data_IF_097187960525
#
_entry.id   IF_097187960525
#
_cell.length_a   1.000
_cell.length_b   1.000
_cell.length_c   1.000
_cell.angle_alpha   90.00
_cell.angle_beta   90.00
_cell.angle_gamma   90.00
#
_symmetry.space_group_name_H-M   'P 1'
#
loop_
_entity.id
_entity.type
_entity.pdbx_description
1 polymer ?
#
# COMPACT_ATOMS: atom_id res chain seq x y z
N UNK A 1 -36.28 66.54 -29.71
CA UNK A 1 -35.77 65.58 -28.24
C UNK A 1 -35.24 64.00 -28.95
N UNK A 2 -34.43 63.25 -28.43
CA UNK A 2 -34.03 62.31 -29.22
C UNK A 2 -32.70 62.28 -30.20
N UNK A 3 -31.73 63.45 -30.28
CA UNK A 3 -30.73 63.45 -30.81
C UNK A 3 -29.71 64.43 -30.09
N UNK A 4 -29.68 64.11 -28.33
CA UNK A 4 -28.65 64.62 -27.49
C UNK A 4 -27.83 63.32 -26.42
N UNK A 5 -28.35 62.33 -26.82
CA UNK A 5 -27.49 61.17 -26.11
C UNK A 5 -26.91 60.33 -26.49
N UNK A 6 -26.15 60.67 -27.80
CA UNK A 6 -24.88 60.02 -28.45
C UNK A 6 -23.82 60.73 -28.61
N UNK A 7 -23.51 61.86 -27.41
CA UNK A 7 -22.06 62.01 -27.54
C UNK A 7 -21.73 62.08 -25.94
N UNK A 8 -21.89 61.09 -25.43
CA UNK A 8 -21.31 60.39 -24.02
C UNK A 8 -21.25 59.08 -24.72
N UNK A 9 -20.75 58.71 -25.41
CA UNK A 9 -20.31 57.28 -25.84
C UNK A 9 -18.62 57.14 -26.54
N UNK A 10 -18.10 58.36 -26.70
CA UNK A 10 -16.68 58.20 -27.28
C UNK A 10 -16.02 58.89 -26.01
N UNK A 11 -14.69 58.70 -25.78
CA UNK A 11 -13.53 58.90 -25.11
C UNK A 11 -13.67 58.85 -23.48
N UNK A 12 -14.14 57.80 -22.73
CA UNK A 12 -13.15 57.52 -21.72
C UNK A 12 -12.31 56.25 -22.05
N UNK A 13 -11.35 55.88 -22.85
CA UNK A 13 -10.35 55.00 -23.03
C UNK A 13 -8.84 56.15 -21.82
N UNK A 14 -8.89 54.76 -20.78
CA UNK A 14 -7.50 55.01 -20.07
C UNK A 14 -8.17 55.82 -18.61
N UNK A 15 -8.39 54.67 -17.83
CA UNK A 15 -7.59 54.63 -16.19
C UNK A 15 -8.58 53.69 -16.00
N UNK A 16 -8.46 52.51 -15.82
CA UNK A 16 -8.81 51.45 -15.18
C UNK A 16 -7.76 51.47 -14.37
N UNK A 17 -8.12 51.74 -12.96
CA UNK A 17 -6.55 51.41 -12.10
C UNK A 17 -6.24 49.76 -12.23
N UNK A 18 -5.28 50.29 -12.85
CA UNK A 18 -4.04 48.81 -12.79
C UNK A 18 -4.46 47.99 -11.66
N UNK A 19 -5.53 47.32 -11.27
CA UNK A 19 -5.18 45.84 -10.88
C UNK A 19 -3.86 45.44 -11.12
N UNK A 20 -2.91 45.53 -10.71
CA UNK A 20 -1.93 44.34 -10.73
C UNK A 20 -2.76 43.37 -10.32
N UNK A 21 -3.03 42.44 -11.50
CA UNK A 21 -2.85 41.02 -11.35
C UNK A 21 -1.93 40.52 -10.35
N UNK A 22 -2.73 40.66 -8.54
CA UNK A 22 -2.03 40.41 -7.86
C UNK A 22 -1.79 38.56 -7.54
N UNK A 23 -0.94 38.32 -8.59
CA UNK A 23 -0.19 36.94 -8.89
C UNK A 23 -0.49 35.86 -8.30
N UNK A 24 -0.56 36.13 -6.87
CA UNK A 24 -0.53 35.78 -5.25
C UNK A 24 -2.45 34.98 -5.00
N UNK A 25 -3.43 35.21 -6.43
CA UNK A 25 -5.11 34.79 -6.31
C UNK A 25 -5.60 34.34 -7.15
N UNK A 26 -4.76 32.81 -7.67
CA UNK A 26 -5.46 31.88 -8.43
C UNK A 26 -6.46 31.32 -7.40
N UNK A 27 -7.76 30.39 -8.17
CA UNK A 27 -8.60 30.19 -7.13
C UNK A 27 -7.61 28.96 -6.54
N UNK A 28 -7.74 28.45 -5.55
CA UNK A 28 -7.22 27.12 -4.71
C UNK A 28 -7.91 26.24 -5.68
N UNK A 29 -9.34 26.00 -5.96
CA UNK A 29 -10.23 24.82 -6.72
C UNK A 29 -8.88 24.60 -8.28
N UNK A 30 -8.89 25.73 -8.54
CA UNK A 30 -8.07 25.68 -9.83
C UNK A 30 -6.88 25.38 -10.07
N UNK A 31 -5.87 25.26 -9.23
CA UNK A 31 -4.51 24.62 -8.19
C UNK A 31 -5.29 23.40 -7.91
N UNK A 32 -5.82 22.90 -7.08
CA UNK A 32 -5.60 21.46 -7.00
C UNK A 32 -6.27 20.68 -8.56
N UNK A 33 -7.07 21.27 -9.30
CA UNK A 33 -7.78 20.71 -10.31
C UNK A 33 -6.50 20.34 -11.52
N UNK A 34 -5.51 21.64 -11.69
CA UNK A 34 -4.02 21.66 -12.59
C UNK A 34 -3.39 20.27 -11.97
N UNK A 35 -2.83 20.36 -10.81
CA UNK A 35 -2.05 19.52 -10.26
C UNK A 35 -2.68 17.89 -10.29
N UNK A 36 -4.06 17.67 -10.14
CA UNK A 36 -4.77 16.24 -10.65
C UNK A 36 -4.55 16.33 -11.51
N UNK A 37 -4.54 17.32 -12.77
CA UNK A 37 -4.41 16.84 -13.83
C UNK A 37 -3.02 16.24 -14.55
N UNK A 38 -1.88 16.35 -14.12
CA UNK A 38 -0.62 16.33 -14.23
C UNK A 38 -0.19 14.72 -13.51
N UNK A 39 -1.29 13.58 -12.48
CA UNK A 39 -0.62 13.10 -11.47
C UNK A 39 -0.55 11.88 -12.62
N UNK A 40 0.66 11.02 -12.78
CA UNK A 40 1.66 11.19 -11.60
C UNK A 40 2.23 11.71 -12.79
N UNK A 41 3.25 13.04 -11.66
CA UNK A 41 4.60 13.89 -11.95
C UNK A 41 5.69 13.23 -12.37
N UNK A 42 6.22 12.94 -13.44
CA UNK A 42 7.18 12.32 -14.12
C UNK A 42 8.35 12.91 -13.22
N UNK A 43 9.10 14.41 -13.34
CA UNK A 43 10.32 14.71 -12.64
C UNK A 43 9.97 15.49 -11.22
N UNK A 44 11.04 15.70 -10.82
CA UNK A 44 11.18 16.31 -9.33
C UNK A 44 11.36 18.19 -9.94
N UNK A 45 12.04 18.13 -10.98
CA UNK A 45 11.64 19.58 -11.07
C UNK A 45 9.93 19.87 -10.97
N UNK A 46 9.48 19.13 -11.91
CA UNK A 46 7.86 19.56 -12.16
C UNK A 46 7.08 19.53 -11.16
N UNK A 47 7.53 18.04 -10.20
CA UNK A 47 6.59 17.84 -9.00
C UNK A 47 6.70 19.43 -7.59
N UNK A 48 7.86 19.80 -7.60
CA UNK A 48 8.43 21.07 -6.56
C UNK A 48 7.74 22.37 -7.56
N UNK A 49 7.53 21.97 -8.81
CA UNK A 49 6.71 23.04 -9.85
C UNK A 49 5.11 23.38 -9.01
N UNK A 50 4.52 22.34 -8.71
CA UNK A 50 3.41 21.89 -9.04
C UNK A 50 3.21 21.97 -7.65
N UNK A 51 3.17 21.26 -6.77
CA UNK A 51 3.46 21.37 -5.30
C UNK A 51 3.49 22.61 -4.33
N UNK A 52 4.15 23.79 -4.67
CA UNK A 52 4.40 24.96 -4.55
C UNK A 52 3.40 25.73 -4.12
N UNK A 53 2.65 25.96 -5.32
CA UNK A 53 1.16 26.63 -5.10
C UNK A 53 0.16 25.96 -4.31
N UNK A 54 0.25 24.62 -4.10
CA UNK A 54 -0.40 23.90 -3.35
C UNK A 54 -0.48 23.98 -2.12
N UNK A 55 0.82 24.32 -1.77
CA UNK A 55 0.98 24.19 -0.03
C UNK A 55 1.11 25.70 -0.17
N UNK A 56 1.31 26.71 -0.98
CA UNK A 56 1.03 28.20 -0.60
C UNK A 56 -0.37 28.39 -0.29
N UNK A 57 -1.83 27.65 -0.85
CA UNK A 57 -2.48 27.55 -0.83
C UNK A 57 -3.27 27.10 0.56
N UNK A 58 -2.15 25.74 1.05
CA UNK A 58 -2.98 25.60 2.66
C UNK A 58 -3.53 26.28 3.40
N UNK A 59 -4.39 26.21 4.35
CA UNK A 59 -4.94 25.30 5.01
C UNK A 59 -5.67 24.65 3.55
N UNK A 60 -6.82 25.10 2.64
CA UNK A 60 -7.46 25.56 2.41
C UNK A 60 -7.49 24.14 1.55
N UNK A 61 -6.00 23.88 0.85
CA UNK A 61 -6.04 23.32 -0.57
C UNK A 61 -6.28 22.08 -0.11
N UNK A 62 -5.87 21.59 1.07
CA UNK A 62 -5.73 20.68 1.60
C UNK A 62 -7.39 20.01 2.23
N UNK A 63 -7.64 20.79 2.48
CA UNK A 63 -9.26 20.34 3.43
C UNK A 63 -10.23 19.91 1.81
N UNK A 64 -9.61 20.49 0.80
CA UNK A 64 -10.65 20.39 -0.34
C UNK A 64 -10.57 19.36 -1.00
N UNK A 65 -8.86 18.95 -0.99
CA UNK A 65 -8.25 17.45 -1.40
C UNK A 65 -8.85 16.79 -0.42
N UNK A 66 -8.99 16.75 0.58
CA UNK A 66 -9.56 15.46 1.59
C UNK A 66 -10.77 15.16 1.49
N UNK A 67 -11.79 16.11 1.36
CA UNK A 67 -13.34 16.27 0.90
C UNK A 67 -13.63 15.28 -0.41
N UNK A 68 -12.55 15.13 -1.37
CA UNK A 68 -12.54 14.28 -2.38
C UNK A 68 -12.12 12.83 -2.36
N UNK A 69 -12.05 12.47 -0.80
CA UNK A 69 -11.69 11.33 -0.72
C UNK A 69 -12.90 10.51 0.10
N UNK A 70 -13.05 9.46 -0.54
CA UNK A 70 -14.04 8.62 -0.93
C UNK A 70 -13.78 7.03 -0.26
N UNK A 71 -15.00 6.32 0.35
CA UNK A 71 -14.71 5.18 1.11
C UNK A 71 -13.47 4.19 0.42
N UNK A 72 -12.68 3.71 1.14
CA UNK A 72 -11.86 2.76 -0.05
C UNK A 72 -12.17 1.58 -0.90
N UNK A 73 -13.33 0.88 -0.57
CA UNK A 73 -14.34 0.07 -1.21
C UNK A 73 -15.07 0.85 -3.04
N UNK A 74 -14.74 1.94 -3.19
CA UNK A 74 -14.54 2.58 -4.28
C UNK A 74 -13.27 2.42 -5.38
N UNK A 75 -12.04 2.50 -4.39
CA UNK A 75 -10.83 2.04 -5.19
C UNK A 75 -10.92 3.68 -6.26
N UNK A 76 -11.30 5.12 -6.16
CA UNK A 76 -10.97 6.10 -7.11
C UNK A 76 -9.82 7.19 -6.32
N UNK A 77 -9.48 7.10 -5.66
CA UNK A 77 -8.97 7.97 -4.33
C UNK A 77 -6.97 7.84 -4.87
N UNK A 78 -6.50 7.25 -5.38
CA UNK A 78 -5.22 7.12 -6.02
C UNK A 78 -4.60 7.99 -6.27
N UNK A 79 -5.10 9.18 -7.10
CA UNK A 79 -4.76 10.57 -7.46
C UNK A 79 -4.70 11.51 -6.13
N UNK A 80 -5.75 11.42 -5.48
CA UNK A 80 -5.98 12.76 -4.21
C UNK A 80 -5.14 12.28 -3.35
N UNK A 81 -4.93 10.84 -3.34
CA UNK A 81 -4.09 10.72 -2.10
C UNK A 81 -2.50 10.87 -2.26
N UNK A 82 -1.94 10.89 -3.76
CA UNK A 82 -0.82 10.84 -4.08
C UNK A 82 -0.61 12.69 -4.14
N UNK A 83 -1.58 13.20 -4.32
CA UNK A 83 -1.55 14.95 -4.63
C UNK A 83 -1.55 15.42 -3.11
N UNK A 84 -2.32 14.77 -2.22
CA UNK A 84 -2.13 15.16 -0.41
C UNK A 84 -0.86 14.85 -0.15
N UNK A 85 -0.23 13.57 -0.31
CA UNK A 85 1.01 12.98 -0.03
C UNK A 85 2.20 13.95 -0.73
N UNK A 86 1.86 14.14 -1.86
CA UNK A 86 3.00 15.16 -2.49
C UNK A 86 3.11 16.52 -1.64
N UNK A 87 1.72 17.21 -1.52
CA UNK A 87 2.01 18.60 -0.54
C UNK A 87 2.59 18.35 0.78
N UNK A 88 2.53 17.38 1.61
CA UNK A 88 2.97 16.81 2.73
C UNK A 88 4.63 16.59 2.43
N UNK A 89 5.17 16.21 1.43
CA UNK A 89 6.18 15.74 1.49
C UNK A 89 7.17 17.01 0.87
N UNK A 90 6.47 17.85 0.15
CA UNK A 90 6.73 18.86 -0.71
C UNK A 90 7.43 20.11 0.87
N UNK A 91 5.93 20.16 1.62
CA UNK A 91 5.84 20.77 2.98
C UNK A 91 7.16 20.14 3.88
N UNK A 92 7.10 19.51 4.34
CA UNK A 92 8.32 18.87 5.49
C UNK A 92 9.45 18.90 5.00
N UNK A 93 9.96 19.50 3.89
CA UNK A 93 11.29 19.95 3.87
C UNK A 93 11.30 21.41 3.90
N UNK A 94 10.32 22.13 3.59
CA UNK A 94 10.11 23.84 4.00
C UNK A 94 9.43 23.88 5.29
N UNK A 95 9.82 24.53 6.05
CA UNK A 95 8.92 24.95 7.65
C UNK A 95 8.24 26.13 7.31
N UNK A 96 8.37 26.69 5.91
CA UNK A 96 7.27 28.14 5.73
C UNK A 96 6.04 27.57 5.02
N UNK A 97 5.87 26.12 5.04
CA UNK A 97 4.94 25.56 4.54
C UNK A 97 4.24 24.48 5.60
N UNK A 98 4.72 23.96 6.30
CA UNK A 98 4.66 22.51 7.28
C UNK A 98 3.32 23.19 8.03
N UNK A 99 3.30 24.61 8.64
CA UNK A 99 2.51 24.76 9.38
C UNK A 99 0.70 24.92 9.12
N UNK A 100 0.90 25.38 8.03
CA UNK A 100 -0.55 25.32 7.31
C UNK A 100 -1.26 24.22 6.47
N UNK A 101 -0.34 23.11 5.88
CA UNK A 101 -0.54 21.99 5.61
C UNK A 101 -0.41 21.13 6.93
N UNK A 102 0.09 21.25 7.83
CA UNK A 102 -0.80 20.04 9.41
C UNK A 102 -2.01 20.95 9.57
N UNK A 103 -2.02 22.57 9.89
CA UNK A 103 -3.46 22.73 10.13
C UNK A 103 -4.48 22.32 9.05
N UNK A 104 -4.44 22.38 7.58
CA UNK A 104 -5.42 21.89 6.77
C UNK A 104 -5.57 20.56 7.27
N UNK A 105 -4.62 19.49 7.00
CA UNK A 105 -4.80 17.80 8.01
C UNK A 105 -5.69 17.88 9.11
N UNK A 106 -5.51 18.63 9.99
CA UNK A 106 -5.57 18.72 11.42
C UNK A 106 -7.83 18.80 10.76
N UNK A 107 -7.91 19.96 10.45
CA UNK A 107 -9.57 19.97 9.65
C UNK A 107 -10.24 19.52 8.70
N UNK A 108 -8.88 18.74 7.97
CA UNK A 108 -9.42 17.13 7.12
C UNK A 108 -9.89 16.31 7.85
N UNK A 109 -9.18 16.25 9.18
CA UNK A 109 -9.29 14.47 10.09
C UNK A 109 -10.59 15.37 11.01
N UNK A 110 -10.93 16.16 11.60
CA UNK A 110 -12.06 16.48 12.35
C UNK A 110 -13.35 16.14 11.42
N UNK A 111 -13.41 16.60 10.23
CA UNK A 111 -14.43 16.59 9.29
C UNK A 111 -14.34 15.71 8.54
N UNK A 112 -13.58 14.54 8.72
CA UNK A 112 -13.84 13.08 8.12
C UNK A 112 -14.22 12.39 8.53
N UNK A 113 -15.69 11.74 8.08
CA UNK A 113 -16.66 10.41 8.78
C UNK A 113 -15.82 9.15 8.55
N UNK A 114 -15.26 8.72 7.36
CA UNK A 114 -14.85 7.43 6.66
C UNK A 114 -13.50 7.22 7.30
N UNK A 115 -13.67 6.04 7.98
CA UNK A 115 -12.85 5.36 8.56
C UNK A 115 -11.21 5.19 8.03
N UNK A 116 -11.03 5.30 6.87
CA UNK A 116 -10.44 4.80 5.85
C UNK A 116 -9.44 6.66 5.54
N UNK A 117 -10.55 7.05 5.32
CA UNK A 117 -10.23 8.21 4.41
C UNK A 117 -9.73 9.03 5.73
N UNK A 118 -9.87 9.07 6.87
CA UNK A 118 -9.42 9.36 7.95
C UNK A 118 -7.84 8.89 8.20
N UNK A 119 -8.13 7.69 8.70
CA UNK A 119 -6.70 6.94 8.59
C UNK A 119 -5.64 7.30 7.77
N UNK A 120 -5.90 7.66 6.60
CA UNK A 120 -5.04 8.17 5.56
C UNK A 120 -4.64 9.81 5.87
N UNK A 121 -5.25 10.72 6.45
CA UNK A 121 -5.34 11.80 6.38
C UNK A 121 -4.36 11.79 7.78
N UNK A 122 -4.59 10.85 8.98
CA UNK A 122 -3.91 10.71 9.81
C UNK A 122 -2.33 10.31 9.64
N UNK A 123 -2.00 9.82 8.70
CA UNK A 123 -0.17 9.40 8.91
C UNK A 123 -0.40 10.37 7.89
N UNK A 124 -0.99 11.73 7.03
CA UNK A 124 -0.17 12.70 6.31
C UNK A 124 0.37 13.58 7.24
N UNK A 125 -0.89 13.95 8.55
CA UNK A 125 -0.35 14.86 9.35
C UNK A 125 1.08 14.46 9.96
N UNK A 126 1.23 13.30 10.46
CA UNK A 126 2.09 12.53 11.26
C UNK A 126 3.51 12.90 10.60
N UNK A 127 3.86 12.89 9.20
CA UNK A 127 4.78 13.92 8.39
C UNK A 127 5.31 14.54 8.73
N UNK A 128 4.58 15.95 9.06
CA UNK A 128 5.14 17.21 9.18
C UNK A 128 5.55 17.93 10.71
N UNK A 129 4.54 16.85 11.48
CA UNK A 129 5.04 17.60 12.77
C UNK A 129 6.18 17.23 13.33
N UNK A 130 6.98 18.42 14.41
CA UNK A 130 8.12 18.65 15.08
C UNK A 130 8.43 18.20 16.17
N UNK A 131 9.92 18.09 16.50
CA UNK A 131 10.64 17.53 17.39
C UNK A 131 10.41 17.93 19.19
N UNK A 132 9.87 19.23 18.76
CA UNK A 132 9.82 20.04 20.80
C UNK A 132 9.03 19.92 21.34
N UNK A 133 7.42 19.80 20.41
CA UNK A 133 6.21 19.83 21.20
C UNK A 133 5.73 19.00 22.27
N UNK A 134 6.32 18.55 23.59
CA UNK A 134 6.64 16.97 24.29
C UNK A 134 5.02 17.17 24.94
N UNK A 135 4.64 18.49 24.92
CA UNK A 135 2.75 18.67 25.83
C UNK A 135 2.12 17.26 24.61
N UNK A 136 2.08 16.40 24.73
CA UNK A 136 0.68 15.44 24.09
C UNK A 136 -0.49 15.45 25.53
N UNK A 137 -0.91 16.54 25.56
CA UNK A 137 -2.55 16.50 26.29
C UNK A 137 -3.40 15.70 25.09
N UNK A 138 -4.25 15.03 25.71
CA UNK A 138 -4.96 14.11 25.02
C UNK A 138 -6.43 14.41 24.37
N UNK A 139 -7.19 14.33 23.33
CA UNK A 139 -8.08 14.15 23.45
C UNK A 139 -7.95 12.53 24.18
N UNK A 140 -9.07 12.35 25.20
CA UNK A 140 -9.05 10.61 25.89
C UNK A 140 -8.99 10.14 24.79
N UNK A 141 -7.81 8.82 24.88
CA UNK A 141 -7.73 7.36 24.07
C UNK A 141 -6.71 6.99 23.20
N UNK A 142 -5.62 7.89 22.87
CA UNK A 142 -4.69 7.44 21.69
C UNK A 142 -3.25 8.38 21.79
N UNK A 143 -2.45 7.34 22.04
CA UNK A 143 -0.66 8.05 22.38
C UNK A 143 -0.01 8.03 21.40
N UNK A 144 0.94 8.81 20.67
CA UNK A 144 1.91 9.49 19.36
C UNK A 144 3.20 8.48 19.26
N UNK A 145 3.69 8.06 17.91
CA UNK A 145 5.02 7.39 18.01
C UNK A 145 5.80 7.61 17.24
N UNK A 146 5.78 9.00 16.70
CA UNK A 146 7.38 9.11 15.83
C UNK A 146 8.38 9.28 17.00
N UNK A 147 8.41 9.74 17.79
CA UNK A 147 9.57 9.19 18.96
C UNK A 147 9.99 8.63 18.95
N UNK A 148 10.14 7.17 18.31
CA UNK A 148 10.96 6.08 18.71
C UNK A 148 11.44 5.80 17.20
N UNK A 149 11.49 6.71 15.98
CA UNK A 149 12.57 6.24 15.21
C UNK A 149 14.37 6.61 15.81
N UNK A 150 13.90 7.92 16.28
CA UNK A 150 15.57 7.92 16.21
C UNK A 150 15.95 7.74 17.70
N UNK A 151 15.31 7.43 18.52
CA UNK A 151 15.85 6.56 20.07
C UNK A 151 16.32 5.46 19.83
N UNK A 152 15.50 4.69 18.27
CA UNK A 152 15.51 3.48 17.89
C UNK A 152 16.92 3.65 17.44
N UNK A 153 17.38 4.23 16.73
CA UNK A 153 18.61 4.84 16.57
C UNK A 153 19.69 4.71 17.46
N UNK A 154 19.36 5.71 17.83
CA UNK A 154 20.72 6.54 19.28
C UNK A 154 20.87 4.65 20.38
N UNK A 155 20.17 4.14 20.12
CA UNK A 155 20.03 2.76 20.81
C UNK A 155 20.92 1.53 20.40
N UNK A 156 21.26 1.91 18.81
CA UNK A 156 22.18 0.78 18.25
C UNK A 156 21.82 -0.46 18.84
N UNK A 157 22.69 -1.75 19.31
CA UNK A 157 22.38 -2.91 19.53
C UNK A 157 20.99 -3.12 20.61
N UNK A 158 20.81 -2.07 21.11
CA UNK A 158 19.66 -2.66 22.03
C UNK A 158 18.61 -2.04 21.72
N UNK A 159 18.08 -1.75 19.94
CA UNK A 159 16.64 -1.58 18.88
C UNK A 159 16.22 -2.63 18.88
N UNK A 160 16.83 -3.84 18.80
CA UNK A 160 15.79 -4.84 18.27
C UNK A 160 14.73 -5.61 19.54
N UNK A 161 15.52 -4.75 20.83
CA UNK A 161 14.53 -4.70 21.96
C UNK A 161 13.50 -4.57 22.31
N UNK A 162 13.58 -3.49 21.77
CA UNK A 162 12.05 -2.32 22.12
C UNK A 162 11.59 -2.44 20.51
N UNK A 163 11.62 -3.11 19.51
CA UNK A 163 11.07 -3.24 18.68
C UNK A 163 10.41 -4.58 19.21
N UNK A 164 11.13 -5.17 19.33
CA UNK A 164 9.79 -6.89 20.03
C UNK A 164 9.20 -6.91 21.07
N UNK A 165 9.55 -5.64 21.86
CA UNK A 165 8.36 -4.95 22.57
C UNK A 165 6.99 -4.53 21.73
N UNK A 166 7.49 -3.21 20.75
CA UNK A 166 6.19 -2.18 20.18
C UNK A 166 5.95 -2.97 19.54
N UNK A 167 5.93 -4.82 19.41
CA UNK A 167 4.94 -5.86 18.55
C UNK A 167 3.89 -5.89 19.22
N UNK A 168 3.62 -5.45 20.70
CA UNK A 168 2.91 -6.15 21.41
C UNK A 168 1.98 -5.29 21.68
N UNK A 169 2.02 -3.71 21.30
CA UNK A 169 0.66 -2.31 21.20
C UNK A 169 -0.31 -2.91 20.51
N UNK A 170 -1.23 -2.65 20.97
CA UNK A 170 -2.78 -1.83 20.90
C UNK A 170 -2.88 -1.36 19.50
N UNK A 171 -1.86 -0.69 19.18
CA UNK A 171 -1.78 0.54 18.31
C UNK A 171 -1.08 -0.06 16.90
N UNK A 172 -2.18 -0.12 16.06
CA UNK A 172 -0.91 -0.75 14.77
C UNK A 172 0.11 0.43 14.24
N UNK A 173 -0.23 1.34 14.37
CA UNK A 173 0.66 1.99 13.81
C UNK A 173 1.88 2.32 14.51
N UNK A 174 2.47 2.19 15.71
CA UNK A 174 3.34 1.65 16.57
C UNK A 174 4.10 0.36 15.80
N UNK A 175 3.18 -0.63 15.82
CA UNK A 175 4.00 -1.61 15.25
C UNK A 175 4.59 -1.81 14.22
N UNK A 176 3.52 -1.02 13.12
CA UNK A 176 4.01 -0.98 11.58
C UNK A 176 5.68 -0.46 11.37
N UNK A 177 5.11 1.10 12.02
CA UNK A 177 6.49 2.12 12.40
C UNK A 177 7.85 1.29 12.99
N UNK A 178 7.71 0.44 14.26
CA UNK A 178 8.90 -0.39 14.44
C UNK A 178 9.23 -1.66 13.76
N UNK A 179 8.29 -2.16 13.17
CA UNK A 179 8.65 -2.68 11.68
C UNK A 179 8.96 -2.65 10.47
N UNK A 180 8.92 -1.37 10.01
CA UNK A 180 9.49 -0.45 9.06
C UNK A 180 10.94 -0.47 9.49
N UNK A 181 11.11 0.33 10.62
CA UNK A 181 12.32 0.77 11.73
C UNK A 181 13.73 -0.21 11.15
N UNK A 182 12.62 -1.54 11.47
CA UNK A 182 13.81 -2.97 11.86
C UNK A 182 13.88 -2.99 10.50
N UNK A 183 13.18 -2.91 9.44
CA UNK A 183 13.61 -3.13 7.53
C UNK A 183 14.41 -2.13 7.01
N UNK A 184 14.29 -0.85 7.59
CA UNK A 184 15.09 0.08 7.22
C UNK A 184 16.51 0.26 7.76
N UNK A 185 16.91 -0.10 8.76
CA UNK A 185 18.06 0.25 9.76
C UNK A 185 19.08 -1.33 9.95
N UNK A 186 18.49 -2.43 9.09
CA UNK A 186 19.15 -4.00 8.68
C UNK A 186 18.80 -4.75 10.50
N UNK A 187 17.93 -4.35 11.05
CA UNK A 187 17.52 -5.09 11.90
C UNK A 187 16.96 -6.26 11.81
N UNK A 188 15.93 -6.45 10.57
CA UNK A 188 14.88 -7.69 9.65
C UNK A 188 16.28 -8.75 9.75
N UNK A 189 16.89 -9.40 10.71
CA UNK A 189 17.41 -10.32 10.83
C UNK A 189 17.05 -11.72 11.03
N UNK A 190 17.24 -12.46 11.80
CA UNK A 190 17.22 -13.90 11.83
C UNK A 190 16.89 -13.71 13.96
N UNK A 191 18.06 -12.98 14.16
CA UNK A 191 18.49 -12.55 15.92
C UNK A 191 17.07 -12.03 16.14
N UNK A 192 16.92 -11.09 15.37
CA UNK A 192 15.25 -10.12 15.81
C UNK A 192 14.08 -10.89 15.49
N UNK A 193 13.97 -11.23 14.31
CA UNK A 193 12.72 -12.48 14.16
C UNK A 193 12.46 -13.16 15.37
N UNK A 194 13.54 -14.17 15.68
CA UNK A 194 13.60 -14.74 16.69
C UNK A 194 13.00 -14.38 18.22
N UNK A 195 13.56 -13.22 18.42
CA UNK A 195 12.82 -12.35 19.57
C UNK A 195 11.44 -11.84 19.46
N UNK A 196 10.68 -11.74 18.74
CA UNK A 196 9.46 -11.14 17.90
C UNK A 196 8.80 -12.54 18.07
N UNK A 197 9.14 -13.82 17.20
CA UNK A 197 8.51 -15.08 17.03
C UNK A 197 7.87 -15.55 18.58
N UNK A 198 9.04 -15.25 19.70
CA UNK A 198 9.10 -15.49 21.19
C UNK A 198 7.53 -15.42 21.85
N UNK A 199 7.38 -14.41 21.37
CA UNK A 199 6.23 -13.44 22.19
C UNK A 199 5.05 -13.80 20.60
N UNK A 200 4.67 -14.56 19.88
CA UNK A 200 3.81 -14.38 18.78
C UNK A 200 2.21 -15.21 18.89
N UNK A 201 2.33 -15.92 20.53
CA UNK A 201 1.32 -16.86 20.88
C UNK A 201 0.69 -15.29 21.69
N UNK A 202 1.28 -14.78 22.34
CA UNK A 202 0.59 -13.17 23.36
C UNK A 202 0.17 -12.60 22.50
N UNK A 203 0.33 -12.62 20.85
CA UNK A 203 0.23 -11.64 20.17
C UNK A 203 -1.57 -11.17 19.59
N UNK A 204 -1.97 -9.90 19.59
CA UNK A 204 -3.67 -10.01 18.88
C UNK A 204 -3.66 -10.08 17.88
N UNK A 205 -4.87 -10.66 17.15
CA UNK A 205 -4.87 -11.08 15.58
C UNK A 205 -4.05 -10.51 14.69
N UNK A 206 -4.45 -8.86 15.24
CA UNK A 206 -3.92 -7.91 14.08
C UNK A 206 -2.55 -7.56 14.27
N UNK A 207 -1.91 -7.69 15.24
CA UNK A 207 -0.73 -7.79 15.52
C UNK A 207 0.31 -9.22 15.55
N UNK A 208 -0.59 -10.24 15.22
CA UNK A 208 0.15 -11.45 14.13
C UNK A 208 0.40 -11.37 12.68
N UNK A 209 -0.83 -10.56 12.14
CA UNK A 209 -0.48 -10.45 10.57
C UNK A 209 0.54 -9.72 10.46
N UNK A 210 0.64 -8.27 11.04
CA UNK A 210 1.67 -7.29 11.28
C UNK A 210 2.97 -7.86 10.99
N UNK A 211 3.30 -8.67 11.62
CA UNK A 211 4.52 -9.47 12.09
C UNK A 211 4.52 -10.75 11.34
N UNK A 212 3.72 -11.55 10.55
CA UNK A 212 4.41 -12.26 9.39
C UNK A 212 4.16 -11.67 7.93
N UNK A 213 3.74 -10.30 8.04
CA UNK A 213 3.54 -9.95 6.78
C UNK A 213 5.39 -9.12 7.02
N UNK A 214 6.14 -8.59 7.97
CA UNK A 214 6.95 -8.06 7.76
C UNK A 214 7.77 -9.17 7.47
N UNK A 215 7.79 -10.64 8.29
CA UNK A 215 8.35 -11.68 8.01
C UNK A 215 8.36 -12.17 6.73
N UNK A 216 7.59 -11.57 5.70
CA UNK A 216 7.41 -12.09 4.46
C UNK A 216 8.28 -11.11 3.55
N UNK A 217 7.79 -9.85 3.39
CA UNK A 217 8.78 -8.65 3.00
C UNK A 217 10.02 -8.65 3.19
N UNK A 218 10.61 -8.93 4.05
CA UNK A 218 12.24 -9.44 4.43
C UNK A 218 13.07 -10.32 4.39
N UNK A 219 11.61 -11.61 3.59
CA UNK A 219 12.21 -12.79 3.14
C UNK A 219 13.09 -13.89 4.28
N UNK A 220 12.35 -13.35 5.53
CA UNK A 220 13.46 -13.79 6.81
C UNK A 220 12.80 -15.73 7.01
N UNK A 221 13.80 -16.25 5.69
CA UNK A 221 13.17 -17.61 5.83
C UNK A 221 13.31 -18.58 7.16
N UNK A 222 14.45 -18.32 7.98
CA UNK A 222 14.22 -18.89 8.98
C UNK A 222 13.24 -19.09 9.91
N UNK A 223 12.51 -18.73 9.45
CA UNK A 223 10.62 -18.34 10.39
C UNK A 223 9.67 -18.88 9.42
N UNK A 224 9.86 -19.99 8.63
CA UNK A 224 8.76 -20.34 7.81
C UNK A 224 8.16 -21.09 8.59
N UNK A 225 8.74 -21.86 10.16
CA UNK A 225 7.87 -22.77 10.69
C UNK A 225 6.86 -22.30 11.53
N UNK A 226 7.14 -21.31 11.59
CA UNK A 226 6.00 -20.16 11.96
C UNK A 226 5.00 -19.69 10.67
N UNK A 227 4.81 -19.15 9.80
CA UNK A 227 4.39 -19.25 9.28
C UNK A 227 3.42 -20.82 8.74
N UNK A 228 4.07 -21.36 8.19
CA UNK A 228 3.60 -23.02 8.03
C UNK A 228 2.67 -23.45 9.23
N UNK A 229 2.72 -22.96 10.40
CA UNK A 229 2.01 -23.22 11.86
C UNK A 229 0.92 -21.96 11.88
N UNK A 230 0.88 -21.00 11.46
CA UNK A 230 -0.24 -19.91 11.44
C UNK A 230 -0.99 -20.40 10.25
N UNK A 231 -0.70 -20.92 9.09
CA UNK A 231 -1.31 -21.20 7.89
C UNK A 231 -2.38 -22.44 8.04
N UNK A 232 -1.65 -23.56 9.18
CA UNK A 232 -2.55 -24.52 9.72
C UNK A 232 -3.61 -24.51 10.64
N UNK A 233 -3.64 -22.85 11.77
CA UNK A 233 -4.25 -22.33 12.61
C UNK A 233 -5.12 -21.93 11.86
N UNK A 234 -5.21 -21.48 11.03
CA UNK A 234 -6.56 -20.58 10.63
C UNK A 234 -7.26 -19.14 10.85
N UNK A 235 -8.14 -18.56 10.39
CA UNK A 235 -8.33 -17.36 10.14
C UNK A 235 -7.68 -16.32 9.62
N UNK A 236 -7.63 -14.86 10.56
CA UNK A 236 -7.27 -13.96 9.55
C UNK A 236 -5.50 -13.89 9.84
N UNK A 237 -4.69 -15.03 10.27
CA UNK A 237 -3.01 -14.76 10.50
C UNK A 237 -3.13 -15.82 9.10
N UNK A 238 -4.03 -16.85 8.76
CA UNK A 238 -3.62 -17.62 7.55
C UNK A 238 -3.15 -16.85 6.49
N UNK A 239 -4.01 -15.99 6.40
CA UNK A 239 -3.70 -15.18 5.04
C UNK A 239 -2.72 -14.50 5.07
N UNK A 240 -1.99 -13.51 5.95
CA UNK A 240 -0.66 -13.22 6.17
C UNK A 240 0.16 -14.35 5.89
N UNK A 241 -0.04 -15.10 6.68
CA UNK A 241 0.99 -15.97 6.23
C UNK A 241 1.02 -16.98 5.18
N UNK A 242 0.26 -16.75 4.69
CA UNK A 242 0.36 -17.26 2.77
C UNK A 242 0.65 -16.61 1.63
N UNK A 243 0.52 -15.10 1.77
CA UNK A 243 1.42 -13.94 1.24
C UNK A 243 3.23 -14.06 1.55
N UNK A 244 3.09 -14.57 3.21
CA UNK A 244 4.57 -14.23 3.34
C UNK A 244 5.16 -15.35 2.65
N UNK A 245 5.02 -16.75 3.10
CA UNK A 245 5.54 -17.75 2.33
C UNK A 245 5.22 -17.94 0.53
N UNK A 246 4.56 -17.24 -0.19
CA UNK A 246 4.88 -17.14 -1.91
C UNK A 246 5.98 -15.70 -1.75
N UNK A 247 6.25 -14.63 -0.80
CA UNK A 247 7.40 -14.25 -0.55
C UNK A 247 8.78 -14.80 -0.79
N UNK A 248 8.59 -15.48 0.00
CA UNK A 248 9.71 -16.50 0.45
C UNK A 248 10.06 -17.29 -0.36
N UNK A 249 9.26 -18.25 -0.93
CA UNK A 249 9.55 -19.12 -1.81
C UNK A 249 9.76 -20.58 -0.95
N UNK A 250 10.69 -21.19 -1.66
CA UNK A 250 10.98 -22.79 -1.43
C UNK A 250 9.92 -23.85 -1.64
N UNK A 251 10.61 -24.83 -1.76
CA UNK A 251 9.88 -26.05 -1.45
C UNK A 251 8.63 -26.67 -0.80
N UNK A 252 9.22 -26.17 0.50
CA UNK A 252 8.76 -26.43 1.39
C UNK A 252 7.32 -25.39 1.52
N UNK A 253 7.69 -24.17 1.54
CA UNK A 253 6.53 -23.45 1.06
C UNK A 253 5.31 -23.23 -0.01
N UNK A 254 5.90 -23.54 -1.26
CA UNK A 254 5.19 -24.45 -2.46
C UNK A 254 4.31 -25.12 -2.18
N UNK A 255 4.64 -26.55 -1.41
CA UNK A 255 3.99 -27.28 -0.48
C UNK A 255 2.80 -27.19 0.04
N UNK A 256 3.26 -26.21 1.57
CA UNK A 256 2.18 -25.58 1.83
C UNK A 256 0.87 -24.76 1.13
N UNK A 257 1.34 -24.07 -0.01
CA UNK A 257 0.63 -23.31 -0.60
C UNK A 257 -0.37 -24.22 -1.25
N UNK A 258 0.19 -25.07 -2.10
CA UNK A 258 -0.56 -26.22 -2.91
C UNK A 258 -1.36 -26.69 -2.17
N UNK A 259 -1.47 -27.23 -0.82
CA UNK A 259 -2.42 -27.43 0.04
C UNK A 259 -3.35 -27.00 0.39
N UNK A 260 -3.14 -25.11 0.19
CA UNK A 260 -4.33 -24.43 0.09
C UNK A 260 -5.25 -24.30 -1.04
N UNK A 261 -4.77 -24.66 -2.30
CA UNK A 261 -5.93 -24.40 -3.37
C UNK A 261 -7.08 -25.39 -3.08
N UNK A 262 -8.12 -25.03 -3.71
CA UNK A 262 -9.97 -25.51 -3.92
C UNK A 262 -10.34 -25.40 -2.48
N UNK A 263 -9.62 -24.96 -1.14
CA UNK A 263 -9.90 -24.36 0.07
C UNK A 263 -10.58 -23.25 0.54
N UNK A 264 -10.54 -22.75 1.52
CA UNK A 264 -10.97 -21.30 2.12
C UNK A 264 -9.82 -20.54 1.38
N UNK A 265 -8.69 -20.44 1.33
CA UNK A 265 -7.44 -19.71 1.29
C UNK A 265 -7.16 -20.01 -0.32
N UNK A 266 -7.73 -20.65 -0.90
CA UNK A 266 -8.06 -20.48 -2.45
C UNK A 266 -7.59 -19.34 -3.10
N UNK A 267 -7.94 -18.57 -2.93
CA UNK A 267 -7.64 -16.95 -3.91
C UNK A 267 -6.24 -16.23 -3.11
N UNK A 268 -5.97 -16.71 -1.90
CA UNK A 268 -4.73 -16.11 -1.62
C UNK A 268 -3.63 -16.83 -1.83
N UNK A 269 -3.96 -18.17 -2.04
CA UNK A 269 -2.53 -19.16 -2.01
C UNK A 269 -2.39 -19.45 -3.61
N UNK A 270 -4.05 -19.29 -4.39
CA UNK A 270 -3.11 -18.94 -6.10
C UNK A 270 -2.64 -17.71 -6.47
N UNK A 271 -2.67 -16.91 -5.28
CA UNK A 271 -2.02 -15.16 -5.78
C UNK A 271 -0.66 -15.47 -5.42
N UNK A 272 -0.20 -15.96 -4.63
CA UNK A 272 0.63 -16.27 -3.87
C UNK A 272 1.71 -16.99 -4.54
N UNK A 273 1.41 -18.54 -4.84
CA UNK A 273 1.70 -19.03 -6.46
C UNK A 273 2.22 -18.48 -7.90
N UNK A 274 1.02 -17.48 -8.07
CA UNK A 274 1.30 -16.47 -9.68
C UNK A 274 2.70 -15.80 -9.38
N UNK A 275 3.19 -15.39 -8.10
CA UNK A 275 4.01 -14.81 -7.80
C UNK A 275 5.58 -15.47 -7.11
N UNK A 276 4.97 -16.83 -7.00
CA UNK A 276 5.98 -17.14 -6.67
C UNK A 276 7.78 -17.47 -7.05
N UNK A 277 9.00 -17.59 -6.37
CA UNK A 277 9.95 -17.36 -6.34
C UNK A 277 10.23 -18.37 -7.77
N UNK A 278 10.98 -18.89 -8.47
CA UNK A 278 11.45 -20.12 -9.24
C UNK A 278 10.16 -20.94 -9.76
N UNK A 279 11.01 -21.88 -10.40
CA UNK A 279 9.89 -22.78 -11.24
C UNK A 279 9.02 -23.56 -10.76
N UNK A 280 7.92 -23.38 -10.47
CA UNK A 280 6.72 -24.63 -9.65
C UNK A 280 6.44 -25.66 -10.78
N UNK A 281 7.20 -27.13 -9.93
CA UNK A 281 6.38 -28.07 -10.63
C UNK A 281 5.09 -28.42 -9.86
N UNK A 282 3.93 -28.55 -11.03
CA UNK A 282 2.42 -29.08 -10.31
C UNK A 282 2.18 -30.74 -10.66
N UNK A 283 3.71 -31.04 -11.51
CA UNK A 283 3.03 -32.47 -11.64
C UNK A 283 2.34 -33.12 -11.34
N UNK A 284 3.11 -33.72 -9.71
CA UNK A 284 2.32 -34.69 -9.07
C UNK A 284 1.10 -34.31 -8.15
N UNK A 285 1.11 -32.90 -7.93
CA UNK A 285 0.28 -32.31 -7.17
C UNK A 285 -1.25 -32.55 -8.38
N UNK A 286 -1.06 -32.24 -9.62
CA UNK A 286 -2.18 -32.20 -10.33
C UNK A 286 -2.95 -34.03 -10.71
N UNK A 287 -1.63 -34.97 -10.55
CA UNK A 287 -2.27 -36.19 -10.42
C UNK A 287 -3.02 -36.36 -9.67
N UNK A 288 -2.56 -35.79 -8.02
CA UNK A 288 -3.78 -36.31 -7.03
C UNK A 288 -4.75 -35.34 -6.78
N UNK A 289 -4.57 -34.75 -7.29
CA UNK A 289 -5.84 -33.52 -7.05
C UNK A 289 -7.38 -34.22 -7.68
N UNK A 290 -8.32 -33.92 -6.82
CA UNK A 290 -9.65 -33.39 -7.46
C UNK A 290 -10.51 -32.62 -6.97
N UNK A 291 -11.40 -32.44 -7.87
CA UNK A 291 -12.48 -31.73 -7.17
C UNK A 291 -11.59 -30.02 -7.57
N UNK A 292 -12.34 -29.36 -6.78
CA UNK A 292 -11.86 -27.14 -6.86
C UNK A 292 -10.51 -27.37 -6.78
N UNK A 293 -9.59 -28.34 -6.16
CA UNK A 293 -8.46 -28.18 -5.94
C UNK A 293 -7.51 -28.60 -7.44
N UNK A 294 -8.24 -29.36 -8.05
CA UNK A 294 -7.31 -29.66 -9.53
C UNK A 294 -7.71 -28.71 -10.49
N UNK A 295 -8.91 -27.84 -10.24
CA UNK A 295 -9.34 -27.06 -11.16
C UNK A 295 -8.10 -25.77 -11.26
N UNK A 296 -7.79 -25.17 -9.80
CA UNK A 296 -6.99 -24.41 -9.37
C UNK A 296 -5.92 -24.79 -10.08
N UNK A 297 -5.26 -25.96 -9.78
CA UNK A 297 -3.88 -26.15 -10.15
C UNK A 297 -3.87 -25.97 -11.64
N UNK A 298 -4.70 -26.29 -12.67
CA UNK A 298 -4.57 -26.34 -14.01
C UNK A 298 -4.73 -24.78 -14.22
N UNK A 299 -5.55 -24.17 -13.92
CA UNK A 299 -5.40 -22.57 -13.73
C UNK A 299 -4.05 -22.08 -13.28
N UNK A 300 -3.63 -22.32 -12.58
CA UNK A 300 -2.22 -22.35 -12.17
C UNK A 300 -0.76 -22.95 -12.99
N UNK A 301 -1.01 -23.72 -13.51
CA UNK A 301 0.01 -24.27 -14.37
C UNK A 301 -0.09 -23.57 -16.04
N UNK A 302 -1.30 -23.21 -16.26
CA UNK A 302 -1.44 -22.33 -17.24
C UNK A 302 -1.18 -20.89 -17.09
N UNK A 303 -0.96 -19.87 -15.92
CA UNK A 303 -0.54 -18.50 -15.06
C UNK A 303 1.36 -18.85 -15.12
N UNK A 304 1.49 -19.99 -14.96
CA UNK A 304 3.00 -19.99 -14.53
C UNK A 304 3.64 -20.66 -15.38
N UNK A 305 2.91 -21.43 -16.36
CA UNK A 305 3.54 -21.51 -17.74
C UNK A 305 4.75 -22.83 -17.75
N UNK A 306 3.67 -24.02 -16.56
CA UNK A 306 4.53 -25.00 -16.24
C UNK A 306 4.51 -25.78 -17.51
N UNK A 307 5.39 -25.98 -18.57
CA UNK A 307 5.68 -27.01 -19.47
C UNK A 307 5.84 -28.67 -19.15
N UNK A 308 6.31 -28.51 -18.45
CA UNK A 308 6.77 -30.13 -17.49
C UNK A 308 5.62 -30.46 -17.39
N UNK A 309 3.69 -30.17 -17.05
CA UNK A 309 2.58 -30.94 -17.24
C UNK A 309 1.78 -30.86 -18.38
N UNK A 310 2.39 -30.39 -19.91
CA UNK A 310 1.48 -30.28 -21.17
C UNK A 310 1.06 -31.87 -20.87
N UNK A 311 2.29 -32.70 -21.38
CA UNK A 311 1.48 -33.97 -21.48
C UNK A 311 0.60 -34.71 -20.49
N UNK A 312 0.25 -34.09 -19.13
CA UNK A 312 -0.25 -34.72 -18.29
C UNK A 312 -1.74 -33.76 -18.15
N UNK A 313 -2.11 -33.01 -18.62
CA UNK A 313 -3.05 -31.76 -18.64
C UNK A 313 -3.59 -32.27 -20.63
N UNK A 314 -2.54 -32.40 -21.05
CA UNK A 314 -3.83 -32.48 -22.22
C UNK A 314 -3.79 -34.31 -22.58
N UNK A 315 -3.87 -34.81 -21.92
CA UNK A 315 -4.58 -36.45 -21.66
C UNK A 315 -5.83 -36.12 -20.90
N UNK A 316 -6.08 -35.27 -19.97
CA UNK A 316 -7.24 -34.50 -19.45
C UNK A 316 -8.12 -34.37 -19.88
N UNK A 317 -7.50 -33.24 -22.12
CA UNK A 317 -8.61 -32.80 -22.54
C UNK A 317 -9.87 -33.20 -23.09
N UNK A 318 -9.86 -34.92 -22.62
CA UNK A 318 -10.97 -35.45 -23.11
C UNK A 318 -11.85 -36.01 -21.81
N UNK A 319 -11.40 -35.66 -20.59
CA UNK A 319 -11.65 -36.09 -19.37
C UNK A 319 -13.25 -35.74 -19.24
N UNK A 320 -14.52 -36.01 -18.60
CA UNK A 320 -15.90 -35.25 -18.56
C UNK A 320 -15.73 -34.27 -17.90
N UNK A 321 -15.01 -34.32 -16.49
CA UNK A 321 -15.14 -33.66 -15.45
C UNK A 321 -13.94 -32.42 -15.80
N UNK A 322 -13.28 -32.50 -16.05
CA UNK A 322 -12.24 -31.85 -15.91
C UNK A 322 -11.04 -31.16 -17.48
N UNK A 323 -12.03 -31.95 -18.77
CA UNK A 323 -11.71 -31.29 -19.91
C UNK A 323 -11.93 -30.09 -20.32
N UNK A 324 -12.81 -29.27 -19.77
CA UNK A 324 -12.80 -28.08 -20.52
C UNK A 324 -11.87 -26.84 -19.80
N UNK A 325 -11.41 -27.37 -18.22
CA UNK A 325 -10.53 -26.51 -17.40
C UNK A 325 -9.23 -27.02 -18.39
N UNK A 326 -9.17 -28.14 -18.17
CA UNK A 326 -7.58 -28.69 -19.04
C UNK A 326 -7.37 -28.28 -19.94
N UNK A 327 -8.03 -28.17 -21.01
CA UNK A 327 -8.62 -26.95 -22.45
C UNK A 327 -7.78 -25.37 -22.58
N UNK A 328 -8.97 -25.32 -21.43
CA UNK A 328 -8.48 -23.60 -21.30
C UNK A 328 -6.85 -23.48 -20.42
N UNK A 329 -6.65 -24.57 -19.65
CA UNK A 329 -4.41 -24.37 -19.55
C UNK A 329 -4.08 -24.34 -20.65
N UNK A 330 -4.19 -25.24 -21.37
CA UNK A 330 -2.70 -25.43 -22.47
C UNK A 330 -2.61 -24.35 -23.31
N UNK A 331 -3.38 -22.90 -23.05
CA UNK A 331 -2.21 -21.86 -24.30
C UNK A 331 -1.28 -21.08 -23.32
N UNK A 332 -1.47 -21.36 -21.96
CA UNK A 332 -0.26 -20.70 -21.10
C UNK A 332 0.80 -21.92 -20.82
N UNK A 333 0.67 -23.26 -22.04
CA UNK A 333 1.34 -24.27 -21.25
C UNK A 333 2.19 -24.65 -22.16
N UNK A 334 1.59 -25.08 -23.86
CA UNK A 334 2.05 -25.63 -24.70
C UNK A 334 2.53 -24.25 -25.53
N UNK A 335 3.85 -24.38 -25.96
CA UNK A 335 4.50 -23.48 -26.90
C UNK A 335 3.98 -24.19 -28.00
N UNK A 336 3.96 -22.87 -29.18
CA UNK A 336 4.10 -23.45 -30.74
C UNK A 336 5.04 -24.18 -30.66
N UNK A 337 5.31 -25.39 -31.39
CA UNK A 337 6.53 -25.90 -32.10
C UNK A 337 7.22 -24.60 -32.94
N UNK A 338 8.37 -24.44 -32.51
CA UNK A 338 9.30 -23.49 -34.16
C UNK A 338 9.03 -24.69 -34.48
N UNK A 339 8.41 -24.00 -36.03
CA UNK A 339 8.37 -24.63 -37.44
C UNK A 339 9.86 -24.70 -38.25
N UNK A 340 10.00 -26.18 -38.00
CA UNK A 340 11.42 -26.40 -38.97
C UNK A 340 11.66 -25.44 -39.79
N UNK A 341 13.34 -24.88 -40.04
CA UNK A 341 13.32 -24.26 -40.93
C UNK A 341 14.83 -25.24 -41.24
#
# INVERSE_FOLDING_TARGET
MKRTIYIILAAILLCLPSYSQDTRNRATETIIQDVLALVPIQTQADFNNEMRPLVQAAPKSITMLAAMLKPAAEHVNAKVEYVIHGAVAYAGTNEAWAANVREGLKQAIAAQTDKDAKQFLESELRLLTKEEDVTYTAQEGTKPYAKNYDKLVSLGSNAGKMIAKAVKSKDQVLRMQALKFATENGFANDQLAASITKKYKSLKEDAKCDVLYWIGDNKIASQKSLLTNAVAQGGKPAKAAIEALGKIGGEDAEKVLIDQLGGENNAEAFRALCSFPGKLNLTEALNAAEGDKKLSLLKLASARRCTEAADGILKLANDKTYGQAAIDALPGIVTAKQKYA
#
